data_IF_725541434113
#
_entry.id   IF_725541434113
#
_cell.length_a   1.000
_cell.length_b   1.000
_cell.length_c   1.000
_cell.angle_alpha   90.00
_cell.angle_beta   90.00
_cell.angle_gamma   90.00
#
_symmetry.space_group_name_H-M   'P 1'
#
loop_
_entity.id
_entity.type
_entity.pdbx_description
1 polymer ?
#
# COMPACT_ATOMS: atom_id res chain seq x y z
N UNK A 1 -7.36 40.99 11.70
CA UNK A 1 -7.72 40.18 13.24
C UNK A 1 -8.14 38.41 12.44
N UNK A 2 -7.37 37.88 12.97
CA UNK A 2 -7.21 36.44 12.76
C UNK A 2 -8.52 35.70 13.31
N UNK A 3 -9.26 34.94 12.35
CA UNK A 3 -9.56 33.90 13.37
C UNK A 3 -10.24 32.86 11.77
N UNK A 4 -8.85 31.68 11.76
CA UNK A 4 -9.46 30.31 11.10
C UNK A 4 -9.06 29.37 12.31
N UNK A 5 -10.02 28.60 12.60
CA UNK A 5 -9.89 27.82 14.03
C UNK A 5 -8.64 26.38 13.91
N UNK A 6 -8.30 26.20 14.18
CA UNK A 6 -7.61 25.33 14.14
C UNK A 6 -7.87 24.04 13.46
N UNK A 7 -8.19 23.51 12.28
CA UNK A 7 -8.25 22.12 12.48
C UNK A 7 -7.25 21.37 12.69
N UNK A 8 -7.77 20.61 14.19
CA UNK A 8 -6.56 19.56 14.75
C UNK A 8 -6.67 18.24 14.12
N UNK A 9 -5.78 18.48 13.08
CA UNK A 9 -5.37 17.44 12.13
C UNK A 9 -5.06 16.09 13.07
N UNK A 10 -5.60 15.00 12.93
CA UNK A 10 -5.79 13.71 14.15
C UNK A 10 -4.55 13.29 13.09
N UNK A 11 -3.19 12.84 13.85
CA UNK A 11 -2.29 12.68 12.94
C UNK A 11 -2.75 11.39 13.06
N UNK A 12 -2.88 10.81 12.07
CA UNK A 12 -3.60 9.54 10.90
C UNK A 12 -4.11 9.07 10.21
N UNK A 13 -4.86 10.52 9.46
CA UNK A 13 -5.69 10.48 8.38
C UNK A 13 -5.00 11.04 6.84
N UNK A 14 -4.06 9.81 6.62
CA UNK A 14 -3.69 9.50 5.58
C UNK A 14 -4.32 8.74 4.80
N UNK A 15 -5.46 9.51 3.77
CA UNK A 15 -6.47 8.79 3.05
C UNK A 15 -5.45 8.01 1.24
N UNK A 16 -5.55 7.27 0.50
CA UNK A 16 -4.92 6.91 -0.03
C UNK A 16 -5.80 6.25 -1.08
N UNK A 17 -6.40 7.17 -2.35
CA UNK A 17 -7.81 6.00 -3.22
C UNK A 17 -6.91 6.21 -4.16
N UNK A 18 -6.48 4.77 -4.59
CA UNK A 18 -6.03 4.17 -5.73
C UNK A 18 -7.31 3.66 -7.17
N UNK A 19 -7.37 4.00 -7.92
CA UNK A 19 -7.75 3.46 -9.14
C UNK A 19 -7.52 1.79 -9.54
N UNK A 20 -8.21 0.79 -9.83
CA UNK A 20 -7.65 -0.33 -10.44
C UNK A 20 -8.58 -0.86 -10.98
N UNK A 21 -7.61 -2.14 -12.41
CA UNK A 21 -8.81 -2.67 -12.62
C UNK A 21 -9.92 -3.43 -11.95
N UNK A 22 -10.98 -3.29 -12.94
CA UNK A 22 -11.86 -4.58 -11.94
C UNK A 22 -11.94 -5.69 -11.32
N UNK A 23 -10.93 -6.48 -12.32
CA UNK A 23 -10.44 -7.59 -12.04
C UNK A 23 -9.68 -7.39 -10.34
N UNK A 24 -8.62 -6.64 -10.73
CA UNK A 24 -8.10 -6.67 -9.11
C UNK A 24 -8.70 -6.41 -8.49
N UNK A 25 -9.63 -5.22 -8.25
CA UNK A 25 -10.71 -5.00 -7.21
C UNK A 25 -11.39 -6.26 -6.89
N UNK A 26 -11.91 -7.15 -7.66
CA UNK A 26 -12.70 -8.46 -7.36
C UNK A 26 -11.90 -8.82 -6.53
N UNK A 27 -10.53 -9.81 -6.59
CA UNK A 27 -9.64 -9.97 -6.32
C UNK A 27 -9.30 -9.72 -4.59
N UNK A 28 -9.26 -8.73 -4.59
CA UNK A 28 -9.24 -7.59 -3.30
C UNK A 28 -10.29 -8.41 -2.56
N UNK A 29 -11.83 -8.08 -2.90
CA UNK A 29 -12.73 -8.29 -2.10
C UNK A 29 -12.76 -9.89 -1.75
N UNK A 30 -12.60 -10.76 -2.73
CA UNK A 30 -12.92 -12.46 -2.49
C UNK A 30 -11.39 -12.70 -1.35
N UNK A 31 -10.59 -12.27 -1.25
CA UNK A 31 -9.62 -11.84 -0.30
C UNK A 31 -9.94 -11.42 0.82
N UNK A 32 -10.57 -10.18 0.93
CA UNK A 32 -11.19 -9.90 2.40
C UNK A 32 -11.95 -10.76 2.77
N UNK A 33 -13.24 -11.31 2.24
CA UNK A 33 -14.09 -11.97 2.83
C UNK A 33 -13.76 -13.36 3.11
N UNK A 34 -12.27 -13.95 1.91
CA UNK A 34 -11.98 -15.12 2.95
C UNK A 34 -11.15 -14.98 4.39
N UNK A 35 -10.39 -13.47 4.53
CA UNK A 35 -10.26 -13.56 5.94
C UNK A 35 -10.94 -13.02 6.90
N UNK A 36 -12.10 -12.88 6.59
CA UNK A 36 -12.87 -11.79 7.55
C UNK A 36 -12.44 -10.35 7.75
N UNK A 37 -11.82 -9.42 6.87
CA UNK A 37 -11.37 -7.96 7.09
C UNK A 37 -11.80 -7.36 5.92
N UNK A 38 -11.77 -6.20 6.18
CA UNK A 38 -11.84 -5.23 4.90
C UNK A 38 -11.03 -5.44 4.10
N UNK A 39 -11.78 -4.74 2.58
CA UNK A 39 -10.53 -4.64 1.53
C UNK A 39 -9.84 -3.55 2.07
N UNK A 40 -9.71 -2.50 2.56
CA UNK A 40 -8.83 -1.62 3.11
C UNK A 40 -7.88 -2.09 3.66
N UNK A 41 -8.05 -3.18 4.63
CA UNK A 41 -7.02 -4.33 5.84
C UNK A 41 -6.39 -4.80 4.80
N UNK A 42 -7.07 -5.33 4.04
CA UNK A 42 -6.41 -6.37 2.97
C UNK A 42 -5.53 -5.56 2.00
N UNK A 43 -5.77 -4.21 1.72
CA UNK A 43 -5.16 -3.42 0.56
C UNK A 43 -3.83 -2.94 1.45
N UNK A 44 -3.68 -2.49 2.64
CA UNK A 44 -2.80 -2.25 3.56
C UNK A 44 -1.72 -3.60 3.78
N UNK A 45 -2.41 -4.25 4.12
CA UNK A 45 -1.67 -5.51 4.21
C UNK A 45 -0.63 -6.14 2.57
N UNK A 46 -1.31 -5.97 1.76
CA UNK A 46 -0.66 -5.89 0.39
C UNK A 46 0.34 -5.11 0.34
N UNK A 47 -0.03 -3.78 0.51
CA UNK A 47 1.51 -2.73 0.32
C UNK A 47 2.24 -2.75 1.70
N UNK A 48 2.03 -3.21 2.53
CA UNK A 48 2.96 -3.59 3.73
C UNK A 48 3.84 -4.80 3.49
N UNK A 49 3.24 -5.58 2.49
CA UNK A 49 4.29 -7.43 2.53
C UNK A 49 4.72 -6.65 0.82
N UNK A 50 4.12 -6.23 0.06
CA UNK A 50 5.01 -5.56 -1.50
C UNK A 50 5.82 -4.67 -1.44
N UNK A 51 5.81 -3.55 -0.82
CA UNK A 51 6.91 -3.16 -0.79
C UNK A 51 8.09 -3.54 -0.27
N UNK A 52 8.80 -4.08 0.75
CA UNK A 52 9.57 -4.42 0.97
C UNK A 52 10.13 -5.92 0.09
N UNK A 53 9.05 -6.30 -0.35
CA UNK A 53 9.60 -7.75 -1.46
C UNK A 53 9.98 -7.12 -2.65
N UNK A 54 9.50 -5.49 -3.13
CA UNK A 54 10.03 -4.93 -4.47
C UNK A 54 11.65 -4.50 -4.37
N UNK A 55 11.73 -3.79 -3.03
CA UNK A 55 12.65 -3.69 -2.56
C UNK A 55 14.32 -4.65 -2.39
N UNK A 56 13.70 -5.45 -1.94
CA UNK A 56 14.67 -7.15 -1.44
C UNK A 56 15.00 -7.82 -3.62
N UNK A 57 14.14 -7.28 -4.19
CA UNK A 57 14.04 -7.67 -5.39
C UNK A 57 15.01 -7.10 -6.17
N UNK A 58 14.92 -5.51 -6.32
CA UNK A 58 15.96 -4.50 -6.99
C UNK A 58 17.03 -4.72 -5.83
N UNK A 59 17.49 -5.08 -5.17
CA UNK A 59 18.59 -4.90 -4.54
C UNK A 59 19.91 -6.40 -4.99
N UNK A 60 18.72 -7.57 -5.08
CA UNK A 60 19.35 -8.66 -5.69
C UNK A 60 19.62 -8.44 -6.73
N UNK A 61 18.95 -7.82 -8.03
CA UNK A 61 19.27 -7.37 -9.02
C UNK A 61 20.26 -6.70 -8.99
N UNK A 62 20.63 -5.61 -8.45
CA UNK A 62 21.36 -4.76 -8.08
C UNK A 62 23.03 -5.22 -8.03
N UNK A 63 23.14 -6.47 -6.81
CA UNK A 63 24.18 -7.49 -6.58
C UNK A 63 24.41 -8.19 -8.15
N UNK A 64 23.45 -8.67 -8.54
CA UNK A 64 23.81 -9.30 -10.01
C UNK A 64 24.20 -8.76 -11.10
N UNK A 65 23.61 -7.51 -11.29
CA UNK A 65 24.42 -6.84 -12.35
C UNK A 65 26.05 -5.83 -12.00
N UNK A 66 26.47 -6.26 -10.35
CA UNK A 66 27.94 -5.62 -10.35
C UNK A 66 28.96 -6.93 -10.76
N UNK A 67 28.36 -7.87 -10.15
CA UNK A 67 28.96 -9.20 -10.45
C UNK A 67 29.53 -9.86 -11.59
N UNK A 68 28.77 -9.28 -12.53
CA UNK A 68 28.86 -9.78 -13.75
C UNK A 68 29.68 -8.81 -14.90
N UNK A 69 30.38 -7.48 -14.61
CA UNK A 69 31.34 -6.77 -15.00
C UNK A 69 32.86 -7.52 -14.25
#
# INVERSE_FOLDING_TARGET
MENTKGNRKVRGEHCLNIFVSYELKNRLKVLAEKYDRTTSDIVRAVLRIGIPMMEGLSQAEEIMVREYI
#
